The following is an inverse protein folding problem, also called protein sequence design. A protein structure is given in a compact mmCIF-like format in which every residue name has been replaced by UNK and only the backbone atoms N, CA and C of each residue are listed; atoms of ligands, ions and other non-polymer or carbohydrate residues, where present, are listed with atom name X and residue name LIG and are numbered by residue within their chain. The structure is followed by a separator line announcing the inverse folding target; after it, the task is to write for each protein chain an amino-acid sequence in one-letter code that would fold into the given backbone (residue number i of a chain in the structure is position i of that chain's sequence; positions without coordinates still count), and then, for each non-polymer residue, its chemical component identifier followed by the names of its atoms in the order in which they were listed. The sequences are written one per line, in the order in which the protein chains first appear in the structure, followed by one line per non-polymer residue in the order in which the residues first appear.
data_IF_025123884322
#
_entry.id   IF_025123884322
#
_cell.length_a   1.000
_cell.length_b   1.000
_cell.length_c   1.000
_cell.angle_alpha   90.00
_cell.angle_beta   90.00
_cell.angle_gamma   90.00
#
_symmetry.space_group_name_H-M   'P 1'
#
loop_
_entity.id
_entity.type
_entity.pdbx_description
1 polymer ?
#
# COMPACT_ATOMS: atom_id res chain seq x y z
N UNK A 1 -13.51 -21.75 4.16
CA UNK A 1 -13.10 -21.49 3.07
C UNK A 1 -14.44 -21.97 2.17
N UNK A 2 -15.10 -23.18 2.09
CA UNK A 2 -16.35 -24.02 1.82
C UNK A 2 -17.54 -23.45 2.19
N UNK A 3 -17.50 -22.30 3.50
CA UNK A 3 -19.12 -21.88 3.84
C UNK A 3 -18.98 -20.51 2.95
N UNK A 4 -17.79 -20.16 2.93
CA UNK A 4 -17.36 -18.66 1.74
C UNK A 4 -18.22 -18.75 0.51
N UNK A 5 -17.22 -19.69 -0.43
CA UNK A 5 -17.31 -20.32 -1.41
C UNK A 5 -18.86 -20.87 -2.13
N UNK A 6 -19.90 -21.41 -0.95
CA UNK A 6 -21.11 -22.00 -1.22
C UNK A 6 -22.08 -21.16 -1.36
N UNK A 7 -21.88 -19.34 -0.59
CA UNK A 7 -22.43 -18.43 -1.10
C UNK A 7 -22.24 -17.24 -1.64
N UNK A 8 -20.88 -17.41 -3.07
CA UNK A 8 -20.98 -16.96 -4.14
C UNK A 8 -20.98 -17.75 -4.85
N UNK A 9 -21.72 -17.51 -5.73
CA UNK A 9 -21.96 -17.62 -7.40
C UNK A 9 -21.33 -17.67 -8.51
N UNK A 10 -20.70 -18.24 -9.21
CA UNK A 10 -19.89 -17.62 -10.88
C UNK A 10 -20.80 -16.10 -11.15
N UNK A 11 -21.40 -16.56 -11.14
CA UNK A 11 -21.97 -14.53 -11.58
C UNK A 11 -21.84 -13.39 -11.13
N UNK A 12 -21.36 -13.34 -9.45
CA UNK A 12 -21.21 -12.67 -8.82
C UNK A 12 -19.43 -12.84 -8.75
N UNK A 13 -19.29 -13.57 -8.89
CA UNK A 13 -17.48 -13.50 -9.40
C UNK A 13 -17.25 -13.01 -10.38
N UNK A 14 -17.96 -13.03 -11.87
CA UNK A 14 -17.66 -12.71 -12.69
C UNK A 14 -18.08 -11.14 -12.85
N UNK A 15 -19.15 -10.57 -11.88
CA UNK A 15 -19.41 -9.32 -12.06
C UNK A 15 -18.35 -8.22 -11.24
N UNK A 16 -18.52 -8.88 -10.13
CA UNK A 16 -17.15 -8.30 -9.27
C UNK A 16 -15.66 -8.14 -9.64
N UNK A 17 -15.07 -9.38 -10.46
CA UNK A 17 -13.30 -9.45 -11.06
C UNK A 17 -13.20 -9.24 -12.38
N UNK A 18 -14.62 -9.28 -12.95
CA UNK A 18 -14.45 -9.38 -14.08
C UNK A 18 -13.79 -10.92 -14.85
N UNK A 19 -14.14 -12.02 -13.98
CA UNK A 19 -13.67 -13.33 -14.61
C UNK A 19 -14.09 -13.43 -15.97
N UNK A 20 -13.81 -13.89 -16.85
CA UNK A 20 -14.21 -14.94 -18.02
C UNK A 20 -14.24 -16.58 -18.48
N UNK A 21 -15.54 -17.04 -19.15
CA UNK A 21 -15.08 -18.75 -18.88
C UNK A 21 -13.73 -19.09 -19.07
N UNK A 22 -12.23 -18.38 -19.89
CA UNK A 22 -11.45 -18.80 -20.44
C UNK A 22 -10.33 -18.90 -18.82
N UNK A 23 -10.98 -18.19 -18.05
CA UNK A 23 -10.11 -18.41 -16.64
C UNK A 23 -10.31 -19.50 -15.95
N UNK A 24 -8.47 -20.00 -15.44
CA UNK A 24 -9.04 -21.57 -14.82
C UNK A 24 -9.26 -21.52 -13.35
N UNK A 25 -10.03 -22.28 -13.12
CA UNK A 25 -10.97 -22.66 -11.84
C UNK A 25 -10.53 -22.25 -10.68
N UNK A 26 -8.94 -22.36 -10.83
CA UNK A 26 -7.94 -21.87 -9.53
C UNK A 26 -8.26 -20.62 -9.21
N UNK A 27 -8.45 -19.14 -10.41
CA UNK A 27 -8.69 -17.74 -10.29
C UNK A 27 -10.04 -17.59 -9.69
N UNK A 28 -11.33 -18.63 -10.31
CA UNK A 28 -12.22 -18.12 -10.03
C UNK A 28 -12.84 -18.62 -8.27
N UNK A 29 -12.25 -19.76 -8.26
CA UNK A 29 -12.65 -19.62 -6.77
C UNK A 29 -11.13 -19.45 -5.63
N UNK A 30 -10.72 -18.19 -5.88
CA UNK A 30 -9.17 -17.72 -5.04
C UNK A 30 -10.23 -16.59 -4.40
N UNK A 31 -11.60 -15.98 -4.61
CA UNK A 31 -11.68 -15.12 -3.30
C UNK A 31 -12.43 -15.61 -2.15
N UNK A 32 -13.24 -16.60 -2.29
CA UNK A 32 -13.05 -17.28 -0.91
C UNK A 32 -12.01 -17.23 0.10
N UNK A 33 -11.30 -17.50 -0.59
CA UNK A 33 -9.17 -17.64 -0.10
C UNK A 33 -9.19 -16.57 0.51
N UNK A 34 -9.40 -15.39 -0.29
CA UNK A 34 -8.75 -13.87 0.66
C UNK A 34 -10.08 -13.21 1.73
N UNK A 35 -11.36 -14.23 1.14
CA UNK A 35 -12.48 -13.66 2.32
C UNK A 35 -12.07 -14.58 3.84
N UNK A 36 -11.84 -15.16 3.74
CA UNK A 36 -11.82 -16.04 5.34
C UNK A 36 -10.96 -15.86 6.13
N UNK A 37 -9.39 -15.16 6.31
CA UNK A 37 -9.20 -14.35 6.94
C UNK A 37 -9.53 -13.41 7.93
N UNK A 38 -10.71 -12.54 7.21
CA UNK A 38 -11.59 -11.63 7.58
C UNK A 38 -12.39 -12.40 9.31
N UNK A 39 -12.57 -13.96 9.20
CA UNK A 39 -13.24 -14.58 10.58
C UNK A 39 -12.57 -15.32 11.38
N UNK A 40 -12.72 -15.17 13.06
CA UNK A 40 -11.86 -15.62 13.62
C UNK A 40 -11.77 -17.14 13.97
N UNK A 41 -12.73 -18.19 12.73
CA UNK A 41 -12.89 -19.02 13.57
C UNK A 41 -11.65 -19.94 11.97
N UNK A 42 -10.76 -18.91 10.69
CA UNK A 42 -9.87 -19.15 10.27
C UNK A 42 -8.67 -19.56 10.96
N UNK A 43 -8.53 -18.80 12.28
CA UNK A 43 -7.21 -18.99 13.48
C UNK A 43 -7.77 -19.50 14.67
N UNK A 44 -8.08 -21.00 14.76
CA UNK A 44 -8.69 -21.46 15.86
C UNK A 44 -8.14 -21.45 16.76
N UNK A 45 -6.11 -21.41 16.79
CA UNK A 45 -5.39 -21.84 17.38
C UNK A 45 -5.01 -20.29 17.78
N UNK A 46 -5.57 -19.07 17.44
CA UNK A 46 -5.61 -17.37 18.07
C UNK A 46 -7.05 -17.11 18.58
N UNK A 47 -8.21 -17.69 18.15
CA UNK A 47 -9.36 -16.84 18.24
C UNK A 47 -10.35 -17.84 18.72
N UNK A 48 -9.75 -19.71 19.45
CA UNK A 48 -11.00 -20.43 20.36
C UNK A 48 -11.86 -19.69 20.78
N UNK A 49 -13.33 -20.39 20.74
CA UNK A 49 -14.14 -19.45 21.59
C UNK A 49 -14.55 -17.96 21.32
N UNK A 50 -13.66 -17.25 19.93
CA UNK A 50 -14.60 -15.89 20.07
C UNK A 50 -14.80 -15.94 18.43
N UNK A 51 -16.29 -16.45 18.25
CA UNK A 51 -16.74 -16.28 16.84
C UNK A 51 -17.22 -15.08 16.49
N UNK A 52 -17.38 -14.21 17.07
CA UNK A 52 -18.16 -12.97 17.04
C UNK A 52 -17.14 -11.94 17.28
N UNK A 53 -15.73 -11.90 17.45
CA UNK A 53 -14.53 -10.99 17.23
C UNK A 53 -14.93 -10.00 16.15
N UNK A 54 -14.69 -8.77 16.21
CA UNK A 54 -14.74 -7.94 14.78
C UNK A 54 -12.97 -8.09 14.21
N UNK A 55 -13.29 -8.00 12.74
CA UNK A 55 -12.18 -7.91 12.27
C UNK A 55 -12.06 -6.58 11.38
N UNK A 56 -10.71 -6.11 11.69
CA UNK A 56 -10.11 -4.29 11.09
C UNK A 56 -9.31 -5.08 9.62
N UNK A 57 -9.37 -4.44 8.69
CA UNK A 57 -8.92 -4.81 7.57
C UNK A 57 -7.75 -3.45 7.32
N UNK A 58 -6.97 -2.73 7.50
CA UNK A 58 -6.31 -2.44 6.73
C UNK A 58 -5.37 -2.53 5.36
N UNK A 59 -6.14 -1.88 4.11
CA UNK A 59 -6.08 -2.07 2.75
C UNK A 59 -6.08 -0.87 1.73
N UNK A 60 -5.04 -0.92 0.94
CA UNK A 60 -5.52 -0.15 -0.76
C UNK A 60 -6.71 -0.35 -0.94
N UNK A 61 -7.57 0.52 -1.84
CA UNK A 61 -8.46 0.33 -2.16
C UNK A 61 -9.01 -0.39 -3.60
N UNK A 62 -8.25 -1.01 -3.90
CA UNK A 62 -8.23 -2.18 -5.21
C UNK A 62 -8.20 -3.53 -4.54
N UNK A 63 -8.61 -3.60 -3.43
CA UNK A 63 -8.55 -4.47 -2.31
C UNK A 63 -9.98 -4.46 -1.74
N UNK A 64 -10.90 -3.49 -2.32
CA UNK A 64 -12.24 -3.24 -2.16
C UNK A 64 -13.31 -4.53 -2.76
N UNK A 65 -12.56 -4.55 -3.54
CA UNK A 65 -14.04 -5.71 -4.42
C UNK A 65 -14.07 -7.13 -3.78
N UNK A 66 -13.28 -7.32 -2.95
CA UNK A 66 -13.01 -9.11 -2.04
C UNK A 66 -13.51 -8.97 -1.27
N UNK A 67 -13.53 -7.45 -0.32
CA UNK A 67 -14.06 -7.12 1.20
C UNK A 67 -15.64 -6.67 0.86
N UNK A 68 -16.03 -6.17 -0.11
CA UNK A 68 -17.28 -5.72 -0.38
C UNK A 68 -18.46 -7.04 -0.57
N UNK A 69 -17.59 -8.18 -1.27
CA UNK A 69 -18.04 -9.35 -1.68
C UNK A 69 -18.21 -10.07 0.18
N UNK A 70 -16.77 -9.58 0.90
CA UNK A 70 -16.96 -11.03 2.24
C UNK A 70 -18.17 -10.08 3.03
N UNK A 71 -18.46 -8.72 3.17
CA UNK A 71 -19.45 -8.31 3.88
C UNK A 71 -20.54 -8.82 3.87
N UNK A 72 -21.47 -9.58 2.55
CA UNK A 72 -22.31 -9.26 1.63
C UNK A 72 -22.37 -10.88 2.21
N UNK A 73 -21.56 -11.78 2.71
CA UNK A 73 -20.94 -13.16 2.90
C UNK A 73 -21.06 -13.46 4.56
N UNK A 74 -20.98 -12.57 5.18
CA UNK A 74 -20.41 -12.66 6.19
C UNK A 74 -22.06 -13.22 7.18
N UNK A 75 -23.06 -12.14 7.27
CA UNK A 75 -24.49 -12.04 8.05
C UNK A 75 -25.17 -13.74 7.48
N UNK A 76 -25.17 -14.18 6.09
CA UNK A 76 -25.44 -15.32 6.05
C UNK A 76 -24.65 -16.84 6.44
N UNK A 77 -23.44 -16.34 7.04
CA UNK A 77 -22.57 -17.86 7.39
C UNK A 77 -22.52 -17.38 9.07
N UNK A 78 -23.14 -16.74 9.53
CA UNK A 78 -23.31 -16.12 11.00
C UNK A 78 -22.22 -15.49 11.83
N UNK A 79 -21.19 -14.54 10.59
CA UNK A 79 -20.06 -13.94 11.16
C UNK A 79 -20.66 -12.71 11.27
N UNK A 80 -19.38 -11.69 12.11
CA UNK A 80 -19.31 -10.62 12.04
C UNK A 80 -19.12 -9.90 10.72
N UNK A 81 -19.07 -8.78 10.10
CA UNK A 81 -18.81 -8.15 8.98
C UNK A 81 -17.21 -7.60 9.40
N UNK A 82 -16.37 -7.45 8.71
CA UNK A 82 -15.35 -6.83 8.70
C UNK A 82 -15.56 -5.70 8.51
N UNK A 83 -14.71 -4.68 9.06
CA UNK A 83 -14.38 -3.03 8.66
C UNK A 83 -13.49 -3.30 8.15
N UNK A 84 -13.13 -2.12 7.23
CA UNK A 84 -12.39 -1.64 6.47
C UNK A 84 -11.73 -0.01 7.07
N UNK A 85 -10.57 0.07 6.64
CA UNK A 85 -9.62 1.52 6.25
C UNK A 85 -8.76 1.13 4.93
N UNK A 86 -9.41 2.21 3.94
CA UNK A 86 -8.49 2.12 3.26
C UNK A 86 -7.46 3.49 2.60
N UNK A 87 -6.49 2.76 2.43
CA UNK A 87 -5.57 3.66 1.68
C UNK A 87 -5.66 4.55 0.06
N UNK A 88 -5.19 5.35 -0.15
CA UNK A 88 -4.68 5.51 -1.52
C UNK A 88 -3.70 5.57 -2.20
N UNK A 89 -3.48 5.32 -3.59
CA UNK A 89 -2.73 4.70 -4.19
C UNK A 89 -1.59 5.98 -3.98
N UNK A 90 -0.29 4.71 -4.10
CA UNK A 90 1.04 5.29 -4.09
C UNK A 90 1.79 5.96 -5.40
N UNK A 91 1.56 7.25 -6.02
CA UNK A 91 1.62 7.03 -7.75
C UNK A 91 2.92 6.73 -8.08
N UNK A 92 2.94 6.22 -9.24
CA UNK A 92 4.65 5.72 -9.81
C UNK A 92 4.93 7.07 -10.11
N UNK A 93 6.99 7.33 -10.60
CA UNK A 93 7.76 8.30 -10.56
C UNK A 93 7.21 8.97 -11.52
N UNK A 94 6.55 8.26 -12.62
CA UNK A 94 6.19 8.69 -14.02
C UNK A 94 4.75 10.09 -13.70
N UNK A 95 3.94 9.72 -12.59
CA UNK A 95 3.19 10.35 -12.27
C UNK A 95 1.74 9.41 -11.65
N UNK A 96 0.52 9.85 -11.52
CA UNK A 96 -0.74 9.53 -10.90
C UNK A 96 -1.02 8.17 -11.97
N UNK A 97 -0.73 9.08 -13.38
CA UNK A 97 -1.43 8.21 -14.59
C UNK A 97 -1.38 6.67 -14.55
N UNK A 98 0.09 6.68 -14.27
CA UNK A 98 0.49 5.17 -14.41
C UNK A 98 0.78 4.45 -12.83
N UNK A 99 0.75 3.32 -12.87
CA UNK A 99 0.32 2.51 -11.40
C UNK A 99 1.86 2.20 -11.34
N UNK A 100 2.88 1.71 -10.38
CA UNK A 100 3.82 1.71 -9.82
C UNK A 100 4.05 0.24 -10.19
N UNK A 101 4.56 -0.42 -11.15
CA UNK A 101 4.58 -1.92 -11.73
C UNK A 101 6.24 -2.17 -11.71
N UNK A 102 6.10 -3.97 -10.67
CA UNK A 102 7.80 -4.66 -10.71
C UNK A 102 8.34 -4.80 -11.93
N UNK A 103 8.04 -5.01 -13.09
CA UNK A 103 7.85 -5.18 -14.37
C UNK A 103 8.51 -3.78 -14.85
N UNK A 104 8.57 -2.62 -14.62
CA UNK A 104 9.10 -1.21 -15.25
C UNK A 104 10.08 -0.74 -13.26
N UNK A 105 11.67 -1.30 -13.70
CA UNK A 105 12.40 -1.15 -12.64
C UNK A 105 12.45 0.45 -12.30
N UNK A 106 12.22 1.25 -13.34
CA UNK A 106 12.62 2.84 -12.91
C UNK A 106 10.94 3.61 -12.84
N UNK A 107 9.56 2.99 -12.71
CA UNK A 107 8.54 3.49 -12.04
C UNK A 107 8.36 3.46 -10.72
N UNK A 108 9.23 2.87 -9.96
CA UNK A 108 9.39 2.38 -8.32
C UNK A 108 10.62 2.61 -7.58
N UNK A 109 10.67 2.76 -6.27
CA UNK A 109 11.97 2.67 -5.51
C UNK A 109 11.71 1.59 -4.60
N UNK A 110 12.45 0.57 -4.66
CA UNK A 110 12.84 -0.91 -4.10
C UNK A 110 13.43 -0.77 -2.96
N UNK A 111 12.89 -1.10 -1.91
CA UNK A 111 13.17 -1.53 -0.41
C UNK A 111 14.39 -2.16 -0.41
N UNK A 112 15.29 -1.97 -1.96
CA UNK A 112 16.43 -2.81 -1.49
C UNK A 112 17.27 -1.76 -2.31
N UNK A 113 17.01 -0.74 -2.87
CA UNK A 113 17.88 -0.21 -4.33
C UNK A 113 18.65 0.48 -3.02
N UNK A 114 19.64 1.41 -3.30
CA UNK A 114 21.09 1.91 -2.30
C UNK A 114 21.07 3.33 -3.01
N UNK A 115 21.16 4.03 -2.16
CA UNK A 115 21.17 5.41 -1.75
C UNK A 115 21.29 6.17 -3.24
N UNK A 116 22.27 6.33 -4.02
CA UNK A 116 22.68 6.50 -5.19
C UNK A 116 21.52 5.81 -6.08
N UNK A 117 21.25 5.20 -5.95
CA UNK A 117 20.28 4.29 -7.21
C UNK A 117 18.83 5.34 -6.60
N UNK A 118 18.32 5.34 -5.35
CA UNK A 118 16.84 6.25 -4.89
C UNK A 118 16.84 7.72 -5.39
N UNK A 119 18.16 8.14 -5.16
CA UNK A 119 18.73 9.79 -5.80
C UNK A 119 18.54 9.83 -6.90
N UNK A 120 19.34 8.81 -8.11
CA UNK A 120 19.27 8.77 -9.12
C UNK A 120 17.47 8.66 -9.94
N UNK A 121 16.50 7.88 -9.06
CA UNK A 121 15.46 7.71 -9.86
C UNK A 121 14.81 8.88 -9.43
N UNK A 122 14.62 9.05 -8.26
CA UNK A 122 13.74 10.56 -7.89
C UNK A 122 14.31 11.72 -8.82
N UNK A 123 15.19 11.68 -9.00
CA UNK A 123 16.29 12.92 -10.01
C UNK A 123 15.70 12.89 -11.17
N UNK A 124 15.94 11.22 -12.02
CA UNK A 124 15.92 11.61 -13.10
C UNK A 124 13.84 11.04 -13.40
N UNK A 125 13.19 10.45 -12.61
CA UNK A 125 12.04 9.72 -13.18
C UNK A 125 11.13 9.87 -12.43
N UNK A 126 11.00 10.99 -11.40
CA UNK A 126 10.17 11.52 -10.34
C UNK A 126 9.76 13.07 -11.35
N UNK A 127 8.10 12.58 -11.64
CA UNK A 127 7.51 13.71 -12.44
C UNK A 127 7.63 15.12 -11.16
N UNK A 128 7.82 16.22 -11.84
CA UNK A 128 7.66 17.59 -11.27
C UNK A 128 7.29 18.31 -11.58
N UNK A 129 6.19 18.97 -11.21
CA UNK A 129 5.25 20.06 -11.00
C UNK A 129 5.78 21.02 -11.19
N UNK A 130 7.46 21.67 -10.79
CA UNK A 130 7.72 22.44 -10.65
C UNK A 130 8.49 22.55 -12.54
N UNK A 131 8.50 24.33 -13.04
CA UNK A 131 9.30 24.77 -14.37
C UNK A 131 10.63 24.61 -14.46
N UNK A 132 10.47 24.35 -16.00
CA UNK A 132 11.83 24.14 -16.86
C UNK A 132 13.15 24.53 -16.59
N UNK A 133 13.32 25.77 -16.11
CA UNK A 133 14.03 26.73 -15.47
C UNK A 133 14.31 27.45 -13.79
N UNK A 134 14.96 27.64 -13.35
CA UNK A 134 15.13 28.32 -11.85
C UNK A 134 14.85 29.53 -12.20
N UNK A 135 14.66 30.29 -12.46
CA UNK A 135 14.09 31.95 -13.39
C UNK A 135 12.64 31.71 -13.63
N UNK A 136 11.63 30.67 -14.21
CA UNK A 136 10.61 30.57 -14.37
C UNK A 136 9.84 29.89 -12.78
N UNK A 137 10.68 29.20 -12.01
CA UNK A 137 10.32 28.40 -11.51
C UNK A 137 9.48 29.74 -9.99
N UNK A 138 10.87 30.72 -10.31
CA UNK A 138 10.80 32.01 -8.97
C UNK A 138 9.52 32.60 -9.02
N UNK A 139 9.44 32.79 -10.55
CA UNK A 139 8.02 33.28 -10.92
C UNK A 139 6.53 33.22 -11.14
N UNK A 140 6.64 31.75 -11.20
CA UNK A 140 5.03 30.58 -11.39
C UNK A 140 5.12 30.20 -10.35
N UNK A 141 6.18 29.52 -9.52
CA UNK A 141 6.02 28.55 -8.31
C UNK A 141 5.90 26.66 -9.17
N UNK A 142 5.50 26.24 -8.32
CA UNK A 142 5.62 24.30 -8.77
C UNK A 142 3.87 24.45 -8.70
N UNK A 143 3.34 23.46 -9.12
CA UNK A 143 2.08 22.73 -9.39
C UNK A 143 1.94 21.75 -8.54
N UNK A 144 1.85 21.69 -7.00
CA UNK A 144 1.79 20.38 -5.78
C UNK A 144 1.15 19.71 -6.63
N UNK A 145 -0.38 19.97 -7.11
CA UNK A 145 -1.43 18.48 -7.21
C UNK A 145 -0.65 17.47 -8.15
N UNK A 146 0.11 17.57 -8.96
CA UNK A 146 0.37 16.99 -9.79
C UNK A 146 2.18 16.44 -9.86
N UNK A 147 2.66 16.90 -8.47
CA UNK A 147 4.32 16.96 -8.34
C UNK A 147 4.48 15.74 -7.59
N UNK A 148 5.08 14.42 -8.39
CA UNK A 148 5.68 13.26 -7.62
C UNK A 148 6.10 13.29 -5.99
N UNK A 149 7.16 14.36 -5.69
CA UNK A 149 8.19 14.22 -5.01
C UNK A 149 7.38 15.32 -3.50
N UNK A 150 6.10 15.70 -3.93
CA UNK A 150 5.41 16.47 -2.80
C UNK A 150 4.42 15.53 -2.30
N UNK A 151 4.19 14.21 -3.68
CA UNK A 151 3.42 13.57 -2.86
C UNK A 151 3.94 12.58 -1.69
N UNK A 152 4.99 12.30 -2.55
CA UNK A 152 5.97 10.94 -1.30
C UNK A 152 6.47 11.63 -0.34
N UNK A 153 7.09 12.49 -0.23
CA UNK A 153 6.89 13.42 0.73
C UNK A 153 5.55 13.72 1.88
N UNK A 154 4.62 14.26 1.42
CA UNK A 154 3.45 13.82 2.24
C UNK A 154 2.68 12.41 2.64
N UNK A 155 3.54 11.02 2.36
CA UNK A 155 3.67 9.96 2.48
C UNK A 155 4.53 9.40 4.17
N UNK A 156 5.77 10.23 3.92
CA UNK A 156 7.05 9.65 4.50
C UNK A 156 8.18 10.94 5.31
N UNK A 157 7.44 12.11 5.31
CA UNK A 157 8.11 13.22 5.98
C UNK A 157 7.39 12.95 7.45
N UNK A 158 7.43 12.76 8.44
CA UNK A 158 6.88 12.25 10.04
C UNK A 158 6.18 13.61 10.44
N UNK A 159 7.08 15.33 10.02
CA UNK A 159 6.55 16.39 10.56
C UNK A 159 5.98 17.09 9.57
N UNK A 160 4.64 17.68 10.23
CA UNK A 160 3.56 18.36 9.37
C UNK A 160 4.43 19.60 8.78
N UNK A 161 4.48 20.29 9.51
CA UNK A 161 5.59 21.64 9.88
C UNK A 161 6.21 21.70 8.72
N UNK A 162 7.46 20.68 9.11
CA UNK A 162 8.92 21.00 7.61
C UNK A 162 7.41 20.73 6.26
N UNK A 163 6.64 19.56 6.26
CA UNK A 163 6.03 19.60 5.08
C UNK A 163 5.50 20.60 4.58
N UNK A 164 5.05 21.52 5.56
CA UNK A 164 3.87 22.80 4.93
C UNK A 164 4.62 23.98 4.62
N UNK A 165 6.09 24.03 5.68
CA UNK A 165 7.08 24.76 4.87
C UNK A 165 7.14 24.71 3.53
N UNK A 166 7.85 23.04 3.11
CA UNK A 166 8.67 22.75 1.67
C UNK A 166 7.09 23.01 0.80
N UNK A 167 5.80 22.33 1.33
CA UNK A 167 4.55 22.90 0.02
C UNK A 167 4.43 24.42 -0.28
N UNK A 168 4.78 25.39 0.95
CA UNK A 168 4.34 26.51 0.84
C UNK A 168 5.75 27.35 -0.22
N UNK A 169 7.06 26.76 0.11
CA UNK A 169 7.71 27.77 -0.27
C UNK A 169 8.24 27.12 -1.98
N UNK A 170 8.22 25.56 -1.72
CA UNK A 170 8.08 25.09 -3.61
C UNK A 170 6.96 25.83 -4.58
N UNK A 171 5.58 25.91 -3.99
CA UNK A 171 4.21 26.28 -4.47
C UNK A 171 4.40 27.86 -5.02
N UNK A 172 5.08 28.37 -3.80
CA UNK A 172 5.66 30.49 -4.41
C UNK A 172 6.78 30.37 -5.11
N UNK A 173 7.50 29.17 -5.38
CA UNK A 173 9.06 29.59 -5.91
C UNK A 173 10.12 29.60 -5.24
N UNK A 174 10.34 30.16 -4.26
CA UNK A 174 11.19 30.45 -3.16
C UNK A 174 11.91 28.84 -3.05
N UNK A 175 11.56 27.47 -3.05
CA UNK A 175 12.56 26.43 -3.53
C UNK A 175 12.61 26.14 -5.10
N UNK A 176 13.65 25.63 -5.21
CA UNK A 176 13.78 24.69 -6.55
C UNK A 176 13.44 23.37 -6.46
N UNK A 177 13.12 22.63 -7.74
CA UNK A 177 12.55 21.20 -7.58
C UNK A 177 13.66 20.57 -7.53
N UNK A 178 14.96 21.15 -8.04
CA UNK A 178 16.09 19.95 -7.51
C UNK A 178 16.30 19.78 -6.17
N UNK A 179 15.64 20.89 -4.98
CA UNK A 179 16.23 20.76 -3.71
C UNK A 179 15.02 19.61 -2.92
N UNK A 180 14.18 19.97 -3.86
CA UNK A 180 12.56 19.37 -2.99
C UNK A 180 13.32 17.79 -3.28
N UNK A 181 13.46 17.50 -4.78
CA UNK A 181 13.71 15.78 -5.40
C UNK A 181 15.25 15.76 -4.01
N UNK A 182 16.01 16.22 -4.17
CA UNK A 182 17.14 15.98 -3.57
C UNK A 182 16.53 15.91 -1.56
N UNK A 183 15.63 16.57 -0.99
CA UNK A 183 15.15 15.82 0.12
C UNK A 183 14.36 14.61 0.18
N UNK A 184 13.47 14.56 -0.72
CA UNK A 184 13.19 13.21 -0.98
C UNK A 184 14.01 11.99 -0.93
N UNK A 185 15.16 12.36 -1.74
CA UNK A 185 15.72 11.24 -1.85
C UNK A 185 16.77 10.85 -0.47
N UNK A 186 16.74 11.69 0.40
CA UNK A 186 17.33 11.80 1.50
C UNK A 186 16.19 11.16 2.58
N UNK A 187 14.99 11.46 2.58
CA UNK A 187 13.56 10.65 3.76
C UNK A 187 13.72 9.28 2.94
N UNK A 188 13.86 9.02 1.96
CA UNK A 188 13.52 8.06 1.00
C UNK A 188 15.09 6.88 1.18
N UNK A 189 16.23 7.17 1.13
CA UNK A 189 17.54 6.56 1.37
C UNK A 189 17.33 6.50 3.56
N UNK A 190 17.02 7.26 4.13
CA UNK A 190 16.93 6.56 5.31
C UNK A 190 15.97 5.80 5.37
N UNK A 191 14.73 5.65 5.45
CA UNK A 191 13.87 4.47 4.90
C UNK A 191 14.05 3.29 4.97
N UNK A 192 14.74 3.14 3.30
CA UNK A 192 14.92 2.31 2.97
C UNK A 192 16.69 1.30 4.24
N UNK A 193 17.41 2.37 4.47
CA UNK A 193 18.39 2.17 5.34
C UNK A 193 17.91 1.24 6.20
N UNK A 194 16.87 2.14 6.81
CA UNK A 194 16.06 1.46 8.07
C UNK A 194 15.69 0.10 7.93
N UNK A 195 14.57 0.07 6.82
CA UNK A 195 13.92 -1.47 6.38
C UNK A 195 15.18 -2.09 6.29
N UNK A 196 16.49 -2.02 5.64
CA UNK A 196 17.46 -2.99 5.19
C UNK A 196 17.96 -3.44 6.93
N UNK A 197 18.63 -2.28 7.54
CA UNK A 197 18.93 -3.21 8.95
C UNK A 197 17.97 -3.64 10.09
N UNK A 198 16.62 -3.38 9.58
CA UNK A 198 15.54 -4.50 10.52
C UNK A 198 15.64 -5.78 10.02
N UNK A 199 15.48 -6.06 7.97
CA UNK A 199 15.47 -6.92 7.79
C UNK A 199 16.71 -7.80 7.54
N UNK A 200 18.07 -7.41 7.96
CA UNK A 200 19.28 -8.08 8.51
C UNK A 200 19.42 -8.71 9.56
N UNK A 201 18.39 -8.41 10.69
CA UNK A 201 18.36 -9.24 11.66
C UNK A 201 17.06 -10.07 12.10
N UNK A 202 16.11 -10.25 10.82
CA UNK A 202 15.68 -11.57 10.22
C UNK A 202 15.92 -13.02 10.06
N UNK A 203 15.96 -13.87 11.57
CA UNK A 203 16.31 -14.95 11.52
C UNK A 203 15.62 -15.88 10.82
N UNK A 204 15.81 -16.93 10.28
CA UNK A 204 15.46 -18.41 10.00
C UNK A 204 14.32 -18.65 10.70
N UNK A 205 14.59 -18.70 12.41
CA UNK A 205 14.16 -19.12 13.35
C UNK A 205 12.43 -18.35 13.81
N UNK A 206 13.04 -16.61 13.44
CA UNK A 206 11.74 -15.88 13.54
C UNK A 206 10.87 -15.49 12.19
N UNK A 207 11.26 -16.32 11.29
CA UNK A 207 10.24 -16.75 10.27
C UNK A 207 9.60 -17.97 10.77
N UNK A 208 10.08 -19.02 11.24
CA UNK A 208 9.51 -20.12 11.36
C UNK A 208 7.83 -19.76 12.65
N UNK A 209 8.76 -18.85 13.64
CA UNK A 209 8.28 -18.12 14.87
C UNK A 209 6.59 -17.54 14.61
N UNK A 210 6.88 -16.54 13.29
CA UNK A 210 5.74 -16.05 12.59
C UNK A 210 4.80 -16.54 11.94
N UNK A 211 5.65 -17.62 10.99
CA UNK A 211 4.95 -18.67 10.66
C UNK A 211 3.74 -19.89 10.70
N UNK A 212 4.06 -20.23 12.13
CA UNK A 212 3.69 -21.16 12.78
C UNK A 212 2.18 -21.01 13.71
N UNK A 213 1.28 -22.13 13.38
CA UNK A 213 0.11 -22.06 14.05
C UNK A 213 0.18 -22.25 15.06
N UNK A 214 0.66 -21.20 15.86
CA UNK A 214 0.86 -21.24 17.41
C UNK A 214 -0.35 -20.13 18.51
N UNK A 215 -0.35 -20.18 19.32
CA UNK A 215 -1.19 -19.09 20.02
C UNK A 215 -0.86 -17.70 20.24
N UNK A 216 -0.60 -16.85 20.09
CA UNK A 216 -0.16 -15.68 20.61
C UNK A 216 -0.88 -14.82 22.38
N UNK A 217 0.16 -15.45 22.86
CA UNK A 217 -0.22 -14.81 24.16
C UNK A 217 0.13 -13.47 24.60
N UNK A 218 -1.11 -12.72 25.78
CA UNK A 218 -0.87 -11.35 25.65
C UNK A 218 -2.18 -11.17 24.36
N UNK A 219 -2.61 -11.03 23.52
CA UNK A 219 -3.28 -10.78 22.72
C UNK A 219 -4.36 -9.62 22.98
N UNK A 220 -4.90 -9.81 23.53
CA UNK A 220 -6.09 -9.40 24.83
C UNK A 220 -5.58 -8.98 26.17
N UNK A 221 -5.45 -7.85 26.50
CA UNK A 221 -4.33 -8.03 27.58
C UNK A 221 -4.83 -8.60 28.81
#
# INVERSE_FOLDING_TARGET
MVKVARCVTYNKVVGIFGFSQEDHIGKISFPPVQAVPSFPSSFPHLFSGMEQLCCLIPCAVDQDPYFRMTHDVAPRIGCQKPSLTESRFFPALQGESTKMSASDPNSAIYVRDNEEEIKKKVNKYAFSGGQDSAELQRELGANLEVDVPIKYLNFFLEDDDDLEQIKKGYGDGSLLTGKVKNLLGDVLSELVKRHERARAQVTEEMVDAFMAARPLPNMFG
#
